data_IF_462607891724
#
_entry.id   IF_462607891724
#
_cell.length_a   1.000
_cell.length_b   1.000
_cell.length_c   1.000
_cell.angle_alpha   90.00
_cell.angle_beta   90.00
_cell.angle_gamma   90.00
#
_symmetry.space_group_name_H-M   'P 1'
#
loop_
_entity.id
_entity.type
_entity.pdbx_description
1 polymer ?
#
# COMPACT_ATOMS: atom_id res chain seq x y z
N UNK A 1 -6.04 14.18 14.27
CA UNK A 1 -6.85 13.35 14.96
C UNK A 1 -8.39 13.32 15.03
N UNK A 2 -8.58 12.49 14.94
CA UNK A 2 -10.51 12.53 14.73
C UNK A 2 -11.11 11.75 15.40
N UNK A 3 -12.31 12.01 15.96
CA UNK A 3 -13.10 11.12 17.00
C UNK A 3 -14.66 10.73 16.43
N UNK A 4 -15.10 9.62 16.58
CA UNK A 4 -16.44 9.55 15.84
C UNK A 4 -16.93 8.36 16.94
N UNK A 5 -18.15 8.15 16.85
CA UNK A 5 -19.22 6.75 17.62
C UNK A 5 -19.73 6.29 16.37
N UNK A 6 -19.55 4.86 16.94
CA UNK A 6 -19.92 3.86 15.75
C UNK A 6 -21.06 3.04 16.78
N UNK A 7 -22.07 2.41 16.81
CA UNK A 7 -22.91 1.48 17.65
C UNK A 7 -22.87 2.04 19.40
N UNK A 8 -22.92 3.31 19.71
CA UNK A 8 -22.57 3.55 21.01
C UNK A 8 -21.31 3.75 21.67
N UNK A 9 -20.24 3.18 21.09
CA UNK A 9 -19.00 3.07 20.85
C UNK A 9 -17.93 4.32 20.25
N UNK A 10 -16.90 4.53 21.24
CA UNK A 10 -16.08 5.89 21.09
C UNK A 10 -15.15 5.46 20.02
N UNK A 11 -14.82 5.76 19.28
CA UNK A 11 -13.73 5.70 17.59
C UNK A 11 -12.86 6.52 18.20
N UNK A 12 -11.33 6.64 17.81
CA UNK A 12 -10.03 7.33 17.52
C UNK A 12 -9.90 6.94 16.54
N UNK A 13 -9.84 8.08 15.90
CA UNK A 13 -9.52 7.97 14.27
C UNK A 13 -7.72 8.63 13.85
N UNK A 14 -7.63 8.07 13.10
CA UNK A 14 -6.28 9.07 12.39
C UNK A 14 -6.09 9.41 10.69
N UNK A 15 -6.35 9.95 9.97
CA UNK A 15 -5.90 10.03 8.59
C UNK A 15 -4.75 8.88 8.13
N UNK A 16 -4.56 8.17 7.21
CA UNK A 16 -3.15 7.60 7.36
C UNK A 16 -3.37 7.50 5.17
N UNK A 17 -2.25 8.93 4.90
CA UNK A 17 -1.95 8.60 3.65
C UNK A 17 -1.49 7.49 3.17
N UNK A 18 -1.52 7.40 1.80
CA UNK A 18 -0.65 5.70 1.19
C UNK A 18 0.98 6.23 1.02
N UNK A 19 1.66 5.87 0.93
CA UNK A 19 3.27 5.61 0.78
C UNK A 19 3.05 6.37 -0.53
N UNK A 20 4.20 7.48 -0.93
CA UNK A 20 4.52 7.98 -2.16
C UNK A 20 4.62 6.66 -3.10
N UNK A 21 3.89 6.96 -4.31
CA UNK A 21 4.05 6.18 -5.69
C UNK A 21 3.02 5.17 -5.94
N UNK A 22 2.36 5.11 -4.40
CA UNK A 22 0.82 3.96 -4.26
C UNK A 22 -0.50 4.75 -4.94
N UNK A 23 -1.17 4.19 -4.81
CA UNK A 23 -3.00 4.61 -4.74
C UNK A 23 -3.39 3.38 -4.76
N UNK A 24 -4.94 3.89 -3.57
CA UNK A 24 -5.71 2.49 -3.25
C UNK A 24 -6.97 2.57 -4.23
N UNK A 25 -7.34 1.01 -4.74
CA UNK A 25 -8.66 1.06 -5.32
C UNK A 25 -9.41 0.39 -4.68
N UNK A 26 -10.77 0.43 -4.74
CA UNK A 26 -11.66 -0.23 -4.30
C UNK A 26 -12.51 -1.10 -5.77
N UNK A 27 -11.94 -2.39 -5.71
CA UNK A 27 -12.46 -3.10 -6.51
C UNK A 27 -14.32 -3.85 -6.33
N UNK A 28 -14.80 -3.56 -7.56
CA UNK A 28 -16.25 -4.17 -7.40
C UNK A 28 -16.37 -5.53 -8.39
N UNK A 29 -16.64 -6.87 -8.12
CA UNK A 29 -16.65 -7.64 -9.03
C UNK A 29 -17.72 -7.73 -10.68
N UNK A 30 -17.80 -7.53 -11.95
CA UNK A 30 -18.53 -7.62 -12.56
C UNK A 30 -19.58 -8.79 -12.62
N UNK A 31 -20.12 -8.93 -12.33
CA UNK A 31 -21.07 -10.38 -12.58
C UNK A 31 -22.14 -9.90 -13.79
N UNK A 32 -21.83 -10.80 -14.67
CA UNK A 32 -22.15 -10.70 -15.99
C UNK A 32 -24.29 -11.01 -15.78
N UNK A 33 -25.10 -9.96 -15.76
CA UNK A 33 -26.45 -10.12 -16.35
C UNK A 33 -26.82 -9.67 -17.69
N UNK A 34 -27.33 -10.54 -18.88
CA UNK A 34 -28.25 -9.94 -19.77
C UNK A 34 -29.08 -8.89 -19.54
N UNK A 35 -29.04 -8.22 -20.53
CA UNK A 35 -30.14 -7.63 -20.82
C UNK A 35 -29.92 -6.48 -22.38
N UNK A 36 -31.43 -6.98 -22.79
CA UNK A 36 -31.25 -6.92 -24.57
C UNK A 36 -31.14 -5.58 -25.15
N UNK A 37 -31.37 -4.61 -24.22
CA UNK A 37 -30.17 -3.31 -24.89
C UNK A 37 -29.51 -2.90 -24.54
N UNK A 38 -28.39 -2.83 -25.36
CA UNK A 38 -27.11 -2.22 -25.24
C UNK A 38 -25.83 -1.78 -24.68
N UNK A 39 -25.05 -3.38 -24.97
CA UNK A 39 -23.61 -3.12 -24.04
C UNK A 39 -23.65 -3.71 -23.03
N UNK A 40 -23.43 -5.06 -22.05
CA UNK A 40 -22.91 -5.76 -21.85
C UNK A 40 -22.25 -6.60 -22.06
N UNK A 41 -20.97 -7.09 -22.86
CA UNK A 41 -20.54 -8.64 -23.27
C UNK A 41 -19.14 -8.75 -22.45
N UNK A 42 -19.97 -9.10 -21.42
CA UNK A 42 -18.73 -10.29 -20.84
C UNK A 42 -18.86 -11.56 -21.26
N UNK A 43 -17.81 -11.50 -22.80
CA UNK A 43 -17.62 -12.84 -22.90
C UNK A 43 -17.17 -13.50 -22.15
N UNK A 44 -17.96 -14.48 -21.33
CA UNK A 44 -17.07 -15.90 -20.89
C UNK A 44 -16.90 -16.88 -21.73
N UNK A 45 -15.30 -16.08 -22.13
CA UNK A 45 -14.97 -17.03 -23.33
C UNK A 45 -14.01 -17.94 -22.62
N UNK A 46 -14.32 -19.37 -22.79
CA UNK A 46 -13.58 -20.22 -22.90
C UNK A 46 -13.21 -21.37 -21.61
N UNK A 47 -13.87 -21.62 -20.85
CA UNK A 47 -13.43 -23.13 -20.01
C UNK A 47 -12.58 -23.12 -19.20
N UNK A 48 -11.94 -21.59 -18.62
CA UNK A 48 -11.49 -21.79 -17.30
C UNK A 48 -12.06 -20.65 -16.67
N UNK A 49 -13.21 -20.14 -16.13
CA UNK A 49 -13.60 -19.06 -16.06
C UNK A 49 -13.37 -18.05 -14.78
N UNK A 50 -12.43 -17.26 -14.86
CA UNK A 50 -11.62 -15.92 -14.24
C UNK A 50 -12.69 -14.46 -13.82
N UNK A 51 -12.90 -14.50 -12.48
CA UNK A 51 -13.49 -13.21 -11.90
C UNK A 51 -13.23 -11.96 -12.84
N UNK A 52 -13.81 -11.45 -13.30
CA UNK A 52 -13.69 -10.16 -13.96
C UNK A 52 -13.97 -9.07 -13.09
N UNK A 53 -13.15 -8.34 -12.57
CA UNK A 53 -12.94 -7.29 -11.57
C UNK A 53 -13.04 -5.43 -12.56
N UNK A 54 -13.85 -4.52 -11.39
CA UNK A 54 -13.89 -3.81 -11.73
C UNK A 54 -12.99 -2.61 -10.87
N UNK A 55 -12.30 -1.50 -11.12
CA UNK A 55 -12.02 -0.51 -10.46
C UNK A 55 -12.86 0.29 -10.02
N UNK A 56 -13.92 0.66 -8.83
CA UNK A 56 -14.80 1.96 -8.68
C UNK A 56 -14.72 2.70 -8.19
N UNK A 57 -13.91 3.06 -7.68
CA UNK A 57 -13.28 4.21 -7.05
C UNK A 57 -11.69 3.92 -6.79
N UNK A 58 -11.10 4.83 -6.55
CA UNK A 58 -9.69 5.32 -6.26
C UNK A 58 -9.27 6.28 -5.12
N UNK A 59 -8.47 6.05 -4.30
CA UNK A 59 -8.03 6.51 -3.24
C UNK A 59 -6.48 7.38 -2.73
N UNK A 60 -6.28 8.20 -2.36
CA UNK A 60 -4.83 8.24 -1.93
C UNK A 60 -4.88 8.25 -0.07
N UNK A 61 -5.69 8.02 0.55
CA UNK A 61 -5.40 8.05 2.29
C UNK A 61 -7.00 7.59 2.89
N UNK A 62 -6.89 7.49 3.99
CA UNK A 62 -8.36 6.90 4.07
C UNK A 62 -8.16 6.60 5.74
N UNK A 63 -9.32 7.08 6.96
CA UNK A 63 -8.86 7.25 8.41
C UNK A 63 -9.02 5.73 8.61
N UNK A 64 -8.15 5.81 9.17
CA UNK A 64 -8.22 4.10 10.17
C UNK A 64 -8.66 4.83 12.03
N UNK A 65 -9.38 3.52 12.51
CA UNK A 65 -10.46 4.26 13.45
C UNK A 65 -10.11 2.60 14.71
N UNK A 66 -9.90 3.14 15.91
CA UNK A 66 -9.71 2.05 16.75
C UNK A 66 -10.68 2.48 18.10
N UNK A 67 -10.81 1.46 18.75
CA UNK A 67 -12.13 1.64 19.60
C UNK A 67 -11.40 1.86 21.38
N UNK A 68 -11.72 3.32 21.50
CA UNK A 68 -11.61 3.45 23.13
C UNK A 68 -10.28 4.50 22.88
N UNK A 69 -9.18 3.42 22.30
CA UNK A 69 -7.55 3.73 22.59
C UNK A 69 -7.06 4.86 21.20
N UNK A 70 -6.13 5.39 21.53
CA UNK A 70 -5.32 5.93 19.97
C UNK A 70 -5.06 5.23 19.26
N UNK A 71 -5.03 5.80 17.54
CA UNK A 71 -3.76 5.28 17.02
C UNK A 71 -2.53 5.54 16.79
N UNK A 72 -1.83 4.43 17.25
CA UNK A 72 -0.41 4.24 17.56
C UNK A 72 0.64 3.68 16.48
N UNK A 73 1.81 4.26 16.52
CA UNK A 73 3.24 3.66 15.66
C UNK A 73 2.87 2.27 15.85
N UNK A 74 2.17 1.08 16.36
CA UNK A 74 2.14 -0.41 17.11
C UNK A 74 1.17 -0.89 16.22
N UNK A 75 0.14 -0.31 15.91
CA UNK A 75 -0.74 -0.85 14.88
C UNK A 75 -0.39 -1.16 13.63
N UNK A 76 -1.26 -2.85 13.65
CA UNK A 76 -0.28 -3.30 12.40
C UNK A 76 -0.87 -2.80 10.63
N UNK A 77 -1.66 -1.93 10.80
CA UNK A 77 -2.24 -1.20 10.08
C UNK A 77 -0.79 -0.34 9.22
N UNK A 78 -0.41 0.08 10.08
CA UNK A 78 1.19 0.97 10.33
C UNK A 78 2.04 0.35 9.21
N UNK A 79 2.37 -0.62 10.23
CA UNK A 79 3.43 -1.39 9.49
C UNK A 79 3.24 -2.16 8.13
N UNK A 80 1.73 -2.67 7.71
CA UNK A 80 1.97 -3.04 6.38
C UNK A 80 1.71 -1.89 5.68
N UNK A 81 1.23 -0.22 5.71
CA UNK A 81 1.85 0.90 5.43
C UNK A 81 3.35 0.90 4.74
N UNK A 82 4.14 0.88 5.69
CA UNK A 82 5.62 0.97 5.77
C UNK A 82 6.01 -0.41 5.08
N UNK A 83 5.68 -1.57 4.93
CA UNK A 83 6.31 -2.64 4.18
C UNK A 83 6.02 -2.25 2.76
N UNK A 84 4.95 -1.69 2.18
CA UNK A 84 4.70 -0.94 0.46
C UNK A 84 6.35 -0.36 0.22
N UNK A 85 6.85 0.43 0.73
CA UNK A 85 7.92 0.76 -0.21
C UNK A 85 9.34 0.10 0.26
N UNK A 86 8.65 -0.66 1.51
CA UNK A 86 10.37 -1.66 1.90
C UNK A 86 9.99 -2.76 0.32
N UNK A 87 9.00 -3.71 0.45
CA UNK A 87 9.09 -4.34 -0.62
C UNK A 87 8.93 -4.25 -2.09
N UNK A 88 8.61 -2.45 -2.74
CA UNK A 88 9.30 -1.96 -3.83
C UNK A 88 10.83 -2.09 -4.09
N UNK A 89 11.52 -0.99 -2.94
CA UNK A 89 12.99 -1.20 -3.09
C UNK A 89 13.14 -2.75 -3.52
N UNK A 90 12.52 -3.62 -2.53
CA UNK A 90 13.36 -4.68 -2.45
C UNK A 90 12.98 -5.17 -4.04
N UNK A 91 12.22 -5.03 -4.76
CA UNK A 91 11.56 -5.86 -5.92
C UNK A 91 12.18 -5.01 -7.22
N UNK A 92 13.29 -4.15 -6.86
CA UNK A 92 13.73 -2.98 -7.58
C UNK A 92 14.80 -3.56 -8.44
N UNK A 93 14.14 -3.83 -10.13
CA UNK A 93 15.20 -4.61 -10.62
C UNK A 93 16.77 -3.88 -10.78
N UNK A 94 17.75 -4.94 -10.74
CA UNK A 94 19.51 -4.58 -10.55
C UNK A 94 19.43 -4.36 -11.72
N UNK A 95 19.58 -3.13 -12.03
CA UNK A 95 20.39 -2.56 -13.22
C UNK A 95 21.80 -2.65 -13.09
N UNK A 96 23.27 -2.58 -14.25
CA UNK A 96 24.79 -2.83 -14.07
C UNK A 96 24.82 -1.64 -12.96
N UNK A 97 24.67 -0.22 -13.82
CA UNK A 97 24.88 0.96 -13.51
C UNK A 97 24.03 1.42 -11.79
N UNK A 98 22.92 0.66 -11.49
CA UNK A 98 22.30 0.81 -10.31
C UNK A 98 23.13 -0.24 -9.53
N UNK A 99 23.96 -1.69 -9.75
CA UNK A 99 24.64 -2.27 -8.95
C UNK A 99 25.77 -1.41 -8.80
N UNK A 100 26.66 -0.66 -9.45
CA UNK A 100 27.60 0.19 -9.08
C UNK A 100 27.41 0.90 -8.10
N UNK A 101 25.91 1.86 -7.71
CA UNK A 101 25.75 2.95 -7.19
C UNK A 101 25.36 2.42 -5.82
N UNK A 102 25.04 1.69 -6.03
CA UNK A 102 24.52 0.68 -4.19
C UNK A 102 26.22 0.30 -3.86
N UNK A 103 26.88 -0.03 -4.67
CA UNK A 103 28.23 -0.82 -4.34
C UNK A 103 28.65 0.05 -3.92
N UNK A 104 28.71 1.53 -4.46
CA UNK A 104 29.19 2.88 -3.79
C UNK A 104 29.00 3.51 -2.34
N UNK A 105 27.65 3.19 -2.51
CA UNK A 105 26.70 3.93 -1.08
C UNK A 105 27.01 3.00 -0.20
N UNK A 106 27.21 1.34 0.01
CA UNK A 106 28.00 0.45 0.74
C UNK A 106 28.67 1.11 1.69
N UNK A 107 29.77 1.33 0.41
CA UNK A 107 31.62 1.81 0.47
C UNK A 107 31.42 3.38 1.40
N UNK A 108 30.78 4.09 1.28
CA UNK A 108 30.27 5.31 1.68
C UNK A 108 30.15 5.12 3.15
N UNK A 109 28.80 4.23 3.46
CA UNK A 109 28.30 4.11 4.74
C UNK A 109 29.16 3.39 5.62
N UNK A 110 30.16 2.46 5.52
CA UNK A 110 30.85 1.53 5.87
C UNK A 110 32.26 2.50 6.28
N UNK A 111 32.76 3.34 5.65
CA UNK A 111 33.55 4.14 6.00
C UNK A 111 33.29 5.57 6.88
N UNK A 112 32.35 5.92 6.94
CA UNK A 112 31.47 6.47 7.70
C UNK A 112 31.24 5.97 9.09
N UNK A 113 31.23 5.18 9.18
CA UNK A 113 30.79 3.90 10.32
C UNK A 113 32.24 3.76 11.50
N UNK A 114 33.25 3.69 10.22
CA UNK A 114 34.75 3.55 10.55
C UNK A 114 35.25 4.75 11.26
N UNK A 115 35.16 5.68 10.85
CA UNK A 115 35.80 7.41 11.11
C UNK A 115 35.11 7.86 12.73
N UNK A 116 33.72 7.29 12.69
CA UNK A 116 33.14 7.89 13.82
C UNK A 116 34.11 7.48 15.13
N UNK A 117 35.14 5.78 14.96
CA UNK A 117 35.29 5.30 15.98
C UNK A 117 36.70 5.82 16.43
N UNK A 118 37.19 7.09 15.79
CA UNK A 118 38.23 7.74 16.25
C UNK A 118 38.09 8.76 16.87
N UNK A 119 37.60 9.46 18.25
CA UNK A 119 37.22 10.32 18.96
C UNK A 119 36.78 9.81 19.95
N UNK A 120 37.69 9.28 20.64
CA UNK A 120 38.11 8.80 22.18
C UNK A 120 39.60 9.36 22.69
#
# INVERSE_FOLDING_TARGET
>A
MEEAAFRGRKLMGSRLPLPEGFCGFVLKKVIGSNNENGKIKVKSLEKDGFDVWKADAMFGEFSYWNHDTLPTKDDSIRSVMEWLPVSAALHEEVTADGAAVIAEKMKLQSESLAGSKRKL
#
